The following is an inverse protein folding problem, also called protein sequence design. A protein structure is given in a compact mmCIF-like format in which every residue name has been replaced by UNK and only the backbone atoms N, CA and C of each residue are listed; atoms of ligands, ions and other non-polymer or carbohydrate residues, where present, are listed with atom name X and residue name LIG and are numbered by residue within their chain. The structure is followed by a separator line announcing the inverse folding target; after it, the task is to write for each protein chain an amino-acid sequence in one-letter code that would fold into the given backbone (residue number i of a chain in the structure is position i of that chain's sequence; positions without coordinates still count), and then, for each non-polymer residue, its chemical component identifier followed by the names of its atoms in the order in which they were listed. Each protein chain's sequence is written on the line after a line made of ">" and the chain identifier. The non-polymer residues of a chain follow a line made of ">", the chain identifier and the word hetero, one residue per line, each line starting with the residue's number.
data_IF_998360326747
#
_entry.id   IF_998360326747
#
_cell.length_a   1.000
_cell.length_b   1.000
_cell.length_c   1.000
_cell.angle_alpha   90.00
_cell.angle_beta   90.00
_cell.angle_gamma   90.00
#
_symmetry.space_group_name_H-M   'P 1'
#
loop_
_entity.id
_entity.type
_entity.pdbx_description
1 polymer ?
#
# COMPACT_ATOMS: atom_id res chain seq x y z
N UNK A 1 6.72 -22.07 -11.45
CA UNK A 1 5.66 -20.78 -11.87
C UNK A 1 5.88 -19.70 -11.48
N UNK A 2 5.43 -18.76 -12.27
CA UNK A 2 6.13 -17.37 -12.01
C UNK A 2 4.79 -16.60 -11.48
N UNK A 3 5.08 -15.87 -10.17
CA UNK A 3 4.00 -15.13 -8.92
C UNK A 3 3.89 -13.91 -10.13
N UNK A 4 2.17 -13.44 -9.44
CA UNK A 4 1.73 -12.15 -10.36
C UNK A 4 2.86 -10.65 -9.79
N UNK A 5 3.19 -10.53 -8.94
CA UNK A 5 4.22 -9.99 -8.56
C UNK A 5 5.57 -10.01 -9.22
N UNK A 6 6.12 -10.92 -9.81
CA UNK A 6 7.30 -11.24 -10.60
C UNK A 6 7.01 -10.92 -12.35
N UNK A 7 5.72 -11.01 -12.39
CA UNK A 7 5.00 -10.98 -13.67
C UNK A 7 5.13 -9.54 -14.01
N UNK A 8 4.53 -8.49 -12.55
CA UNK A 8 4.36 -7.07 -12.96
C UNK A 8 5.86 -6.59 -12.68
N UNK A 9 6.78 -7.45 -12.29
CA UNK A 9 8.31 -6.58 -12.36
C UNK A 9 9.19 -6.99 -13.70
N UNK A 10 8.56 -8.09 -14.31
CA UNK A 10 9.20 -8.18 -16.13
C UNK A 10 8.67 -7.07 -16.71
N UNK A 11 7.42 -6.79 -16.64
CA UNK A 11 6.29 -6.27 -17.66
C UNK A 11 6.31 -5.21 -16.91
N UNK A 12 7.05 -4.09 -16.21
CA UNK A 12 7.01 -3.15 -15.75
C UNK A 12 5.87 -2.23 -15.00
N UNK A 13 4.97 -3.20 -14.59
CA UNK A 13 3.42 -3.00 -14.22
C UNK A 13 3.37 -3.13 -13.26
N UNK A 14 4.08 -2.87 -12.46
CA UNK A 14 4.31 -2.51 -10.51
C UNK A 14 3.13 -1.65 -9.95
N UNK A 15 2.85 -0.62 -11.12
CA UNK A 15 1.69 0.57 -10.53
C UNK A 15 0.34 -0.27 -10.51
N UNK A 16 0.19 -1.25 -11.69
CA UNK A 16 -1.17 -1.86 -11.96
C UNK A 16 -0.96 -3.26 -10.61
N UNK A 17 0.12 -3.80 -10.38
CA UNK A 17 -0.01 -4.68 -9.16
C UNK A 17 -0.48 -4.54 -7.95
N UNK A 18 -0.10 -2.75 -7.92
CA UNK A 18 -0.53 -2.50 -6.63
C UNK A 18 -1.98 -1.92 -6.43
N UNK A 19 -2.38 -1.33 -7.75
CA UNK A 19 -3.91 -1.27 -7.59
C UNK A 19 -4.34 -2.12 -7.93
N UNK A 20 -4.30 -3.77 -8.13
CA UNK A 20 -5.15 -4.41 -8.36
C UNK A 20 -5.50 -5.01 -9.82
N UNK A 21 -5.19 -4.50 -10.45
CA UNK A 21 -5.80 -3.70 -11.75
C UNK A 21 -5.40 -5.52 -12.82
N UNK A 22 -6.38 -5.63 -13.21
CA UNK A 22 -6.08 -6.83 -14.66
C UNK A 22 -6.04 -7.99 -14.09
N UNK A 23 -4.49 -8.70 -14.23
CA UNK A 23 -4.39 -10.42 -13.83
C UNK A 23 -4.03 -10.16 -11.87
N UNK A 24 -3.52 -8.42 -11.79
CA UNK A 24 -3.36 -8.52 -10.74
C UNK A 24 -4.56 -8.45 -9.37
N UNK A 25 -5.66 -8.43 -9.89
CA UNK A 25 -6.64 -8.67 -9.20
C UNK A 25 -6.46 -9.84 -8.05
N UNK A 26 -6.31 -9.76 -7.06
CA UNK A 26 -6.73 -10.73 -5.55
C UNK A 26 -8.21 -10.66 -5.65
N UNK A 27 -9.14 -11.52 -5.54
CA UNK A 27 -10.10 -12.20 -5.23
C UNK A 27 -10.37 -11.78 -4.03
N UNK A 28 -10.92 -11.54 -2.58
CA UNK A 28 -11.46 -11.38 -1.35
C UNK A 28 -12.59 -12.79 -1.67
N UNK A 29 -12.59 -14.04 -0.87
CA UNK A 29 -13.59 -14.86 -0.72
C UNK A 29 -14.70 -14.66 -0.46
N UNK A 30 -15.10 -13.31 -0.50
CA UNK A 30 -16.68 -13.28 -0.08
C UNK A 30 -17.35 -12.21 -0.83
N UNK A 31 -16.93 -11.33 -1.44
CA UNK A 31 -17.39 -10.21 -2.05
C UNK A 31 -17.22 -9.25 -3.69
N UNK A 32 -15.82 -9.77 -4.13
CA UNK A 32 -15.23 -9.36 -4.86
C UNK A 32 -14.43 -7.71 -5.21
N UNK A 33 -14.36 -7.69 -3.86
CA UNK A 33 -13.43 -6.13 -3.71
C UNK A 33 -11.82 -7.13 -3.93
N UNK A 34 -10.88 -6.28 -4.44
CA UNK A 34 -9.45 -6.85 -4.80
C UNK A 34 -8.87 -6.42 -2.86
N UNK A 35 -8.11 -7.86 -2.45
CA UNK A 35 -7.71 -8.09 -1.47
C UNK A 35 -6.17 -7.76 -1.21
N UNK A 36 -5.95 -6.99 -0.88
CA UNK A 36 -4.44 -5.84 -1.01
C UNK A 36 -3.44 -6.90 -0.21
N UNK A 37 -4.32 -7.36 0.73
CA UNK A 37 -3.01 -8.27 1.77
C UNK A 37 -2.43 -9.72 1.37
N UNK A 38 -3.22 -9.66 -0.10
CA UNK A 38 -2.37 -11.12 -0.64
C UNK A 38 -1.62 -10.76 -1.95
N UNK A 39 -1.73 -9.39 -2.37
CA UNK A 39 -0.84 -9.27 -2.92
C UNK A 39 0.51 -9.07 -2.49
N UNK A 40 0.49 -8.57 -1.10
CA UNK A 40 1.52 -8.46 -0.28
C UNK A 40 1.88 -9.45 0.43
N UNK A 41 1.36 -10.34 0.41
CA UNK A 41 2.46 -11.31 0.62
C UNK A 41 3.09 -11.90 -0.14
N UNK A 42 2.51 -12.68 -1.19
CA UNK A 42 3.19 -12.98 -2.49
C UNK A 42 4.27 -12.12 -2.70
N UNK A 43 4.13 -10.71 -2.85
CA UNK A 43 5.24 -9.99 -3.06
C UNK A 43 6.33 -10.07 -2.15
N UNK A 44 5.85 -10.37 -0.32
CA UNK A 44 6.68 -10.81 0.15
C UNK A 44 7.35 -12.16 0.48
N UNK A 45 6.76 -13.40 -0.22
CA UNK A 45 7.57 -15.01 -0.60
C UNK A 45 8.54 -14.65 -2.13
N UNK A 46 8.40 -13.23 -2.91
CA UNK A 46 9.36 -13.12 -4.00
C UNK A 46 10.74 -12.34 -2.78
N UNK A 47 10.04 -11.08 -2.69
CA UNK A 47 11.43 -10.17 -1.39
C UNK A 47 12.31 -11.20 -0.43
N UNK A 48 11.78 -12.25 -0.42
CA UNK A 48 12.75 -13.10 1.08
C UNK A 48 13.55 -14.10 0.18
N UNK A 49 13.64 -13.99 -1.49
CA UNK A 49 14.72 -14.38 -2.06
C UNK A 49 15.71 -13.49 -2.45
N UNK A 50 15.32 -11.97 -2.54
CA UNK A 50 16.45 -10.97 -3.16
C UNK A 50 17.35 -10.56 -2.12
N UNK A 51 18.41 -10.37 -3.12
CA UNK A 51 19.50 -9.88 -1.92
C UNK A 51 19.52 -8.31 -1.44
N UNK A 52 18.56 -7.60 -2.42
CA UNK A 52 18.17 -6.15 -1.99
C UNK A 52 16.85 -5.90 -1.67
N UNK A 53 15.82 -6.80 -0.91
CA UNK A 53 14.63 -6.81 -0.66
C UNK A 53 14.24 -5.36 -0.39
N UNK A 54 14.44 -4.71 0.68
CA UNK A 54 14.12 -3.71 0.90
C UNK A 54 14.03 -2.45 -0.04
N UNK A 55 15.59 -2.29 -0.46
CA UNK A 55 15.70 -1.66 -1.55
C UNK A 55 15.01 -1.68 -2.96
N UNK A 56 14.90 -2.75 -3.21
CA UNK A 56 13.55 -2.97 -4.45
C UNK A 56 12.14 -3.05 -4.13
N UNK A 57 11.80 -2.93 -2.71
CA UNK A 57 10.43 -2.58 -2.36
C UNK A 57 10.27 -1.12 -2.09
N UNK A 58 11.15 -0.35 -1.74
CA UNK A 58 10.97 1.37 -1.87
C UNK A 58 10.94 1.51 -3.23
N UNK A 59 12.46 1.00 -4.02
CA UNK A 59 11.94 1.68 -5.66
C UNK A 59 10.42 1.96 -6.20
N UNK A 60 10.14 0.16 -6.20
CA UNK A 60 8.89 0.15 -6.91
C UNK A 60 7.48 0.24 -5.87
N UNK A 61 7.66 0.96 -5.07
CA UNK A 61 6.48 2.00 -4.00
C UNK A 61 6.57 3.27 -4.34
N UNK A 62 7.95 3.64 -4.23
CA UNK A 62 8.06 5.12 -4.82
C UNK A 62 7.56 5.88 -6.46
N UNK A 63 7.97 4.27 -6.99
CA UNK A 63 7.12 4.66 -8.61
C UNK A 63 5.75 4.13 -8.50
N UNK A 64 4.76 3.30 -7.60
CA UNK A 64 3.71 3.41 -7.71
C UNK A 64 3.24 4.46 -7.30
N UNK A 65 3.79 5.22 -5.91
CA UNK A 65 3.27 6.81 -5.61
C UNK A 65 3.21 7.55 -6.45
N UNK A 66 4.32 7.93 -7.53
CA UNK A 66 4.60 8.64 -8.11
C UNK A 66 3.43 8.89 -9.08
N UNK A 67 2.87 7.62 -9.67
CA UNK A 67 1.70 7.35 -10.53
C UNK A 67 0.14 7.42 -10.16
N UNK A 68 0.42 7.84 -9.12
CA UNK A 68 -1.36 8.31 -8.86
C UNK A 68 -1.30 9.54 -8.90
N UNK A 69 -3.15 9.53 -9.17
CA UNK A 69 -3.20 10.61 -9.41
C UNK A 69 -4.36 11.74 -7.80
N UNK A 70 -4.27 12.68 -7.97
CA UNK A 70 -5.20 13.68 -6.42
C UNK A 70 -6.66 12.83 -7.15
N UNK A 71 -7.53 11.40 -6.41
CA UNK A 71 -8.70 11.15 -7.02
C UNK A 71 -9.09 10.32 -5.82
N UNK A 72 -9.99 10.22 -5.81
CA UNK A 72 -10.45 9.28 -4.38
C UNK A 72 -10.10 8.03 -4.99
N UNK A 73 -10.09 7.09 -6.11
CA UNK A 73 -9.84 5.87 -6.23
C UNK A 73 -8.03 5.10 -6.03
N UNK A 74 -7.06 6.26 -6.44
CA UNK A 74 -5.40 6.33 -6.36
C UNK A 74 -5.44 6.48 -4.56
N UNK A 75 -6.28 7.50 -3.87
CA UNK A 75 -5.98 7.46 -2.54
C UNK A 75 -6.44 6.52 -1.67
N UNK A 76 -7.39 5.96 -2.06
CA UNK A 76 -8.27 4.53 -1.17
C UNK A 76 -7.43 3.54 -1.43
N UNK A 77 -6.63 3.16 -2.79
CA UNK A 77 -5.82 2.17 -3.33
C UNK A 77 -4.99 2.48 -1.99
N UNK A 78 -4.33 3.66 -1.95
CA UNK A 78 -3.07 3.76 -1.26
C UNK A 78 -3.13 3.32 0.13
N UNK A 79 -3.90 3.94 0.92
CA UNK A 79 -4.46 3.53 1.98
C UNK A 79 -4.58 2.00 2.66
N UNK A 80 -5.12 1.51 1.24
CA UNK A 80 -5.27 0.06 1.41
C UNK A 80 -3.87 -0.61 1.43
N UNK A 81 -2.83 -0.03 0.65
CA UNK A 81 -1.38 -0.62 0.78
C UNK A 81 -0.60 -0.23 1.88
N UNK A 82 -0.97 0.55 2.16
CA UNK A 82 -0.44 1.25 3.65
C UNK A 82 -1.12 0.19 4.53
N UNK A 83 -2.10 -0.05 5.16
CA UNK A 83 -2.20 -0.85 5.85
C UNK A 83 -2.12 -2.47 5.58
N UNK A 84 -1.92 -2.62 4.63
CA UNK A 84 -1.66 -4.43 4.46
C UNK A 84 -0.14 -4.35 4.57
N UNK A 85 1.01 -3.52 3.96
CA UNK A 85 2.16 -2.92 4.98
C UNK A 85 2.25 -3.10 6.44
N UNK A 86 1.51 -2.56 7.11
CA UNK A 86 1.92 -2.19 8.54
C UNK A 86 1.36 -3.96 9.01
N UNK A 87 0.20 -4.20 8.64
CA UNK A 87 -0.30 -5.26 9.41
C UNK A 87 0.74 -6.46 8.73
N UNK A 88 1.62 -6.68 7.67
CA UNK A 88 2.33 -8.15 7.01
C UNK A 88 3.71 -7.82 7.87
N UNK A 89 4.22 -6.32 8.10
CA UNK A 89 5.21 -5.68 8.43
C UNK A 89 5.62 -6.51 10.01
N UNK A 90 4.68 -6.88 10.82
CA UNK A 90 4.65 -7.45 11.76
C UNK A 90 5.05 -9.07 11.83
N UNK A 91 4.33 -9.55 10.57
CA UNK A 91 4.26 -10.80 10.65
C UNK A 91 5.37 -11.28 9.89
N UNK A 92 6.21 -11.03 9.15
CA UNK A 92 7.02 -10.91 7.85
C UNK A 92 8.52 -10.49 7.64
N UNK A 93 9.27 -11.08 8.47
CA UNK A 93 10.36 -10.40 8.66
C UNK A 93 11.37 -9.34 7.55
N UNK A 94 11.10 -9.79 6.40
CA UNK A 94 11.66 -9.10 4.93
C UNK A 94 10.95 -7.54 4.74
N UNK A 95 9.96 -7.47 5.65
CA UNK A 95 9.44 -6.29 5.79
C UNK A 95 10.19 -5.26 7.08
N UNK A 96 10.61 -5.57 8.07
CA UNK A 96 11.33 -5.02 8.97
C UNK A 96 12.85 -5.51 9.48
N UNK A 97 13.55 -5.97 8.38
CA UNK A 97 15.04 -6.35 8.70
C UNK A 97 15.80 -5.50 8.61
N UNK A 98 16.78 -5.18 9.32
CA UNK A 98 17.08 -3.71 9.96
C UNK A 98 16.59 -2.96 10.34
N UNK A 99 15.36 -3.25 11.54
CA UNK A 99 14.41 -1.80 11.22
C UNK A 99 13.79 -1.25 10.48
N UNK A 100 13.73 -1.99 9.09
CA UNK A 100 13.67 -1.27 7.89
C UNK A 100 12.11 -0.96 8.03
N UNK A 101 11.74 0.19 7.91
CA UNK A 101 10.50 1.16 7.32
C UNK A 101 10.34 1.38 6.09
N UNK A 102 9.47 1.25 5.50
CA UNK A 102 9.11 2.05 3.90
C UNK A 102 8.34 3.33 3.67
N UNK A 103 7.91 3.12 4.71
CA UNK A 103 7.20 4.46 4.49
C UNK A 103 8.33 5.72 5.34
N UNK A 104 8.86 5.46 6.18
CA UNK A 104 10.30 6.21 6.53
C UNK A 104 11.68 6.26 5.32
N UNK A 105 11.64 5.30 4.28
CA UNK A 105 12.68 5.15 3.38
C UNK A 105 12.31 5.75 2.50
N UNK A 106 11.17 6.12 2.22
CA UNK A 106 10.66 6.87 0.59
C UNK A 106 11.29 7.95 0.67
N UNK A 107 11.71 8.68 -0.24
CA UNK A 107 11.88 10.13 -0.92
C UNK A 107 10.63 11.34 -0.63
N UNK A 108 11.39 12.75 -0.17
CA UNK A 108 10.41 13.39 0.50
C UNK A 108 9.24 13.80 -0.66
N UNK A 109 9.77 13.59 -1.84
CA UNK A 109 8.86 13.54 -3.10
C UNK A 109 7.32 12.71 -3.05
N UNK A 110 7.76 11.49 -2.42
CA UNK A 110 6.66 10.46 -2.64
C UNK A 110 6.06 10.82 -0.88
N UNK A 111 6.84 10.86 0.08
CA UNK A 111 5.87 11.38 1.46
C UNK A 111 5.14 12.68 1.45
N UNK A 112 5.33 13.32 0.65
CA UNK A 112 4.60 14.80 0.40
C UNK A 112 3.41 14.06 -0.45
N UNK A 113 3.69 13.62 -0.94
CA UNK A 113 2.61 13.16 -2.21
C UNK A 113 1.21 12.24 -1.66
N UNK A 114 1.89 11.23 -0.78
CA UNK A 114 0.75 10.65 0.55
C UNK A 114 0.32 11.82 1.18
N UNK A 115 0.69 12.70 1.69
CA UNK A 115 0.13 13.23 2.63
C UNK A 115 -0.79 14.36 1.87
N UNK A 116 -0.97 14.63 0.86
CA UNK A 116 -2.00 15.24 -0.20
C UNK A 116 -2.97 14.17 -0.39
N UNK A 117 -2.74 12.67 -0.64
CA UNK A 117 -3.75 11.82 -1.08
C UNK A 117 -4.59 11.44 0.47
N UNK A 118 -3.82 11.33 1.54
CA UNK A 118 -4.81 11.13 2.43
C UNK A 118 -5.74 12.34 2.95
N UNK A 119 -4.82 13.83 2.90
CA UNK A 119 -6.14 14.96 3.34
C UNK A 119 -6.99 14.87 2.56
N UNK A 120 -6.71 14.57 1.16
CA UNK A 120 -8.15 14.38 0.07
C UNK A 120 -9.08 13.28 0.32
N UNK A 121 -8.45 12.27 0.67
CA UNK A 121 -9.68 10.97 1.33
C UNK A 121 -10.26 11.68 2.35
N UNK A 122 -9.55 12.58 3.86
CA UNK A 122 -10.33 13.34 4.87
C UNK A 122 -11.44 14.32 3.79
N UNK A 123 -11.14 14.61 3.08
CA UNK A 123 -12.27 15.56 2.55
C UNK A 123 -13.68 14.47 1.76
N UNK A 124 -12.76 13.97 1.01
CA UNK A 124 -13.79 12.19 1.05
C UNK A 124 -14.93 11.86 2.13
N UNK A 125 -14.64 11.51 3.11
CA UNK A 125 -15.27 10.61 3.69
C UNK A 125 -16.18 11.85 5.11
N UNK A 126 -15.57 12.87 5.24
CA UNK A 126 -15.82 14.05 5.75
C UNK A 126 -17.61 14.13 5.09
N UNK A 127 -17.41 14.55 3.98
CA UNK A 127 -18.45 14.95 2.09
C UNK A 127 -19.69 13.74 2.35
N UNK A 128 -18.96 12.64 2.49
CA UNK A 128 -19.48 11.78 1.95
C UNK A 128 -19.95 10.41 2.97
N UNK A 129 -20.14 10.60 4.18
CA UNK A 129 -20.65 10.53 5.65
C UNK A 129 -21.19 8.92 5.35
N UNK A 130 -22.17 9.20 4.60
CA UNK A 130 -23.31 8.17 4.11
C UNK A 130 -22.75 6.68 3.08
N UNK A 131 -21.94 6.92 2.26
CA UNK A 131 -21.21 6.19 1.12
C UNK A 131 -20.03 5.33 1.29
N UNK A 132 -19.54 5.84 2.35
CA UNK A 132 -17.95 4.99 2.75
C UNK A 132 -18.17 4.34 3.70
N UNK A 133 -18.04 2.95 3.25
CA UNK A 133 -17.04 1.93 4.28
C UNK A 133 -17.43 1.26 5.18
N UNK A 134 -17.31 0.19 5.89
CA UNK A 134 -17.63 -0.18 7.22
C UNK A 134 -17.28 0.99 8.33
N UNK A 135 -16.31 1.63 8.00
CA UNK A 135 -15.32 2.17 9.18
C UNK A 135 -15.07 3.91 8.34
N UNK A 136 -15.32 4.58 9.95
CA UNK A 136 -15.02 6.18 9.76
C UNK A 136 -13.06 6.49 9.31
N UNK A 137 -12.89 7.05 8.31
CA UNK A 137 -11.69 7.15 7.66
C UNK A 137 -10.59 7.33 9.23
N UNK A 138 -11.05 8.02 10.39
CA UNK A 138 -10.31 7.47 11.71
C UNK A 138 -10.00 6.46 12.30
N UNK A 139 -11.04 5.50 11.98
CA UNK A 139 -10.74 4.34 12.29
C UNK A 139 -9.66 3.57 11.41
N UNK A 140 -9.58 4.04 10.13
CA UNK A 140 -8.97 3.33 9.47
C UNK A 140 -7.26 3.65 9.70
N UNK A 141 -6.88 5.34 10.31
CA UNK A 141 -5.87 5.62 10.76
C UNK A 141 -5.55 4.81 11.90
N UNK A 142 -6.27 5.18 12.83
CA UNK A 142 -6.00 3.84 14.14
C UNK A 142 -5.70 2.65 13.85
N UNK A 143 -6.05 1.73 13.13
CA UNK A 143 -5.62 0.85 12.80
C UNK A 143 -4.22 0.92 12.11
N UNK A 144 -3.87 1.70 11.22
CA UNK A 144 -2.64 1.78 10.85
C UNK A 144 -1.34 2.19 11.81
N UNK A 145 -2.21 3.09 12.32
CA UNK A 145 -1.04 3.27 13.84
C UNK A 145 -0.61 2.16 14.95
N UNK A 146 -2.31 1.66 14.95
CA UNK A 146 -1.79 -0.14 15.71
C UNK A 146 -1.24 -0.70 15.32
N UNK A 147 -1.13 -0.56 14.12
CA UNK A 147 -0.34 -1.24 13.19
C UNK A 147 1.88 -1.27 12.87
N UNK A 148 1.49 -0.29 13.98
CA UNK A 148 2.90 -0.06 13.74
C UNK A 148 3.47 1.16 13.41
N UNK A 149 2.81 2.11 12.59
CA UNK A 149 3.32 3.37 11.45
C UNK A 149 3.33 4.66 13.19
N UNK A 150 4.98 4.91 13.06
CA UNK A 150 4.92 6.06 13.83
C UNK A 150 4.67 7.19 13.10
N UNK A 151 4.06 7.11 11.88
CA UNK A 151 3.89 8.46 10.80
C UNK A 151 2.35 9.17 10.67
N UNK A 152 2.16 10.49 10.91
CA UNK A 152 0.88 11.38 11.00
C UNK A 152 0.88 11.35 9.44
N UNK A 153 0.25 10.75 8.45
CA UNK A 153 0.53 10.60 7.24
C UNK A 153 -0.66 11.45 6.72
N UNK A 154 -1.36 11.85 7.03
CA UNK A 154 -2.11 13.54 6.95
C UNK A 154 -0.97 14.24 7.26
N UNK A 155 -0.04 14.48 7.59
CA UNK A 155 1.42 15.39 7.48
C UNK A 155 2.69 15.16 7.59
N UNK A 156 2.66 13.79 6.47
CA UNK A 156 4.06 13.49 6.59
C UNK A 156 4.75 14.40 5.14
#
# INVERSE_FOLDING_TARGET
>A
MRSTFETALDQHEVSEFFKGNGIYFARGSDWGDHLYISNWQEMCGVLKNQKAASSLLTNIFEEYVKYLHENYADAAGLLRNISAYYVLRKKNTVLSINDYDLISALDDKSKNHIGVLFRLLRKEYDENKENFSKHSFEQELNRIENNGCPFELENI
#
